data_IF_028853244126
#
_entry.id   IF_028853244126
#
_cell.length_a   1.000
_cell.length_b   1.000
_cell.length_c   1.000
_cell.angle_alpha   90.00
_cell.angle_beta   90.00
_cell.angle_gamma   90.00
#
_symmetry.space_group_name_H-M   'P 1'
#
loop_
_entity.id
_entity.type
_entity.pdbx_description
1 polymer ?
#
# COMPACT_ATOMS: atom_id res chain seq x y z
N UNK A 1 -3.51 13.28 6.73
CA UNK A 1 -2.35 13.53 6.61
C UNK A 1 -1.35 14.12 5.53
N UNK A 2 -0.32 15.11 5.80
CA UNK A 2 -0.27 15.58 4.77
C UNK A 2 0.97 14.74 3.77
N UNK A 3 1.11 14.47 2.63
CA UNK A 3 1.57 14.16 1.37
C UNK A 3 3.18 14.06 1.92
N UNK A 4 3.91 15.04 2.07
CA UNK A 4 5.23 15.07 2.65
C UNK A 4 5.57 14.69 3.87
N UNK A 5 4.90 14.57 4.32
CA UNK A 5 4.84 14.33 6.07
C UNK A 5 5.04 12.04 5.70
N UNK A 6 3.74 12.09 4.64
CA UNK A 6 4.22 10.02 3.86
C UNK A 6 5.23 9.95 3.63
N UNK A 7 5.82 11.03 3.00
CA UNK A 7 7.06 10.90 2.19
C UNK A 7 7.71 10.42 2.86
N UNK A 8 8.20 11.45 3.58
CA UNK A 8 9.49 10.88 5.03
C UNK A 8 9.15 10.22 5.82
N UNK A 9 7.96 9.52 6.49
CA UNK A 9 7.82 8.50 7.03
C UNK A 9 8.24 7.33 5.96
N UNK A 10 8.08 7.24 4.58
CA UNK A 10 8.57 6.06 3.56
C UNK A 10 9.50 6.25 3.62
N UNK A 11 10.69 7.43 3.70
CA UNK A 11 11.83 7.29 3.33
C UNK A 11 12.56 6.37 4.45
N UNK A 12 12.32 6.93 5.83
CA UNK A 12 12.53 5.92 6.99
C UNK A 12 12.54 4.39 7.29
N UNK A 13 11.39 3.78 5.93
CA UNK A 13 10.66 2.70 6.29
C UNK A 13 11.30 1.74 5.53
N UNK A 14 11.86 2.19 4.01
CA UNK A 14 11.83 1.72 2.47
C UNK A 14 13.23 1.75 2.78
N UNK A 15 13.66 0.80 1.81
CA UNK A 15 15.41 0.94 1.47
C UNK A 15 14.63 1.88 -0.59
N UNK A 16 16.40 2.70 -0.68
CA UNK A 16 16.34 3.81 -1.80
C UNK A 16 15.71 3.34 -2.83
N UNK A 17 16.00 2.49 -2.88
CA UNK A 17 15.05 1.52 -3.96
C UNK A 17 13.71 1.58 -4.20
N UNK A 18 13.54 1.33 -3.13
CA UNK A 18 11.88 0.74 -3.26
C UNK A 18 11.20 2.08 -2.75
N UNK A 19 11.99 3.34 -2.03
CA UNK A 19 11.32 4.33 -1.96
C UNK A 19 11.60 5.24 -3.69
N UNK A 20 12.24 4.95 -4.39
CA UNK A 20 11.96 5.83 -5.62
C UNK A 20 11.16 4.69 -6.77
N UNK A 21 11.00 3.39 -6.35
CA UNK A 21 10.01 3.09 -7.26
C UNK A 21 8.41 3.23 -6.47
N UNK A 22 8.32 3.74 -5.61
CA UNK A 22 7.32 3.91 -4.78
C UNK A 22 6.59 5.61 -5.66
N UNK A 23 7.73 6.09 -5.48
CA UNK A 23 7.89 7.79 -6.24
C UNK A 23 7.25 7.39 -7.65
N UNK A 24 7.97 6.66 -8.61
CA UNK A 24 7.41 6.59 -9.82
C UNK A 24 6.79 5.77 -10.19
N UNK A 25 5.76 4.88 -8.99
CA UNK A 25 4.03 4.29 -9.43
C UNK A 25 3.25 5.70 -8.73
N UNK A 26 3.86 6.17 -7.91
CA UNK A 26 2.61 7.32 -7.67
C UNK A 26 2.43 8.35 -8.96
N UNK A 27 3.96 8.94 -9.44
CA UNK A 27 3.54 9.64 -10.58
C UNK A 27 3.12 8.86 -11.93
N UNK A 28 3.26 7.31 -12.12
CA UNK A 28 2.25 6.82 -12.99
C UNK A 28 1.14 6.73 -12.64
N UNK A 29 0.58 6.58 -11.87
CA UNK A 29 -0.83 5.93 -11.08
C UNK A 29 -1.46 7.92 -11.26
N UNK A 30 -1.04 8.50 -10.80
CA UNK A 30 -1.24 10.57 -10.97
C UNK A 30 -1.44 10.20 -13.02
N UNK A 31 -0.68 10.02 -13.52
CA UNK A 31 -0.75 10.29 -15.13
C UNK A 31 -2.03 9.37 -15.39
N UNK A 32 -2.05 8.25 -15.27
CA UNK A 32 -2.86 7.41 -15.76
C UNK A 32 -4.44 7.48 -15.15
N UNK A 33 -4.69 8.33 -13.85
CA UNK A 33 -6.26 8.84 -13.55
C UNK A 33 -6.35 10.13 -13.92
N UNK A 34 -5.31 11.05 -14.63
CA UNK A 34 -5.61 11.88 -15.00
C UNK A 34 -6.56 11.71 -17.13
N UNK A 35 -5.49 10.66 -17.37
CA UNK A 35 -5.63 10.17 -18.86
C UNK A 35 -7.25 9.48 -18.88
N UNK A 36 -7.61 8.90 -17.83
CA UNK A 36 -8.82 8.18 -17.58
C UNK A 36 -9.91 9.14 -17.16
N UNK A 37 -9.77 10.47 -16.54
CA UNK A 37 -10.80 10.86 -16.03
C UNK A 37 -11.02 10.70 -14.67
N UNK A 38 -10.01 9.92 -13.57
CA UNK A 38 -9.89 10.10 -12.56
C UNK A 38 -9.58 10.53 -11.75
N UNK A 39 -10.22 10.19 -10.22
CA UNK A 39 -9.26 11.41 -9.50
C UNK A 39 -8.41 11.17 -8.95
N UNK A 40 -6.94 11.99 -9.45
CA UNK A 40 -5.66 11.60 -9.48
C UNK A 40 -5.16 12.15 -8.06
N UNK A 41 -5.57 12.62 -7.06
CA UNK A 41 -5.05 12.67 -5.73
C UNK A 41 -5.46 11.15 -5.03
N UNK A 42 -6.22 11.18 -5.24
CA UNK A 42 -6.59 9.34 -4.33
C UNK A 42 -5.67 8.43 -5.58
N UNK A 43 -5.55 8.31 -6.81
CA UNK A 43 -4.40 7.58 -7.33
C UNK A 43 -2.95 7.73 -7.10
N UNK A 44 -2.82 9.25 -7.08
CA UNK A 44 -1.43 9.19 -6.10
C UNK A 44 -1.06 8.68 -4.96
N UNK A 45 -1.56 8.88 -4.02
CA UNK A 45 -1.78 8.66 -2.74
C UNK A 45 -1.39 6.81 -2.54
N UNK A 46 -2.79 5.70 -3.35
CA UNK A 46 -2.71 5.18 -3.59
C UNK A 46 -1.34 4.01 -4.08
N UNK A 47 -0.46 5.03 -4.72
CA UNK A 47 0.77 4.08 -5.75
C UNK A 47 1.43 5.13 -4.35
N UNK A 48 1.58 5.93 -3.65
CA UNK A 48 2.39 6.52 -2.47
C UNK A 48 2.72 4.89 -1.19
N UNK A 49 1.10 4.51 -1.21
CA UNK A 49 1.28 3.75 -0.12
C UNK A 49 1.01 2.14 -0.28
N UNK A 50 1.08 1.39 -1.87
CA UNK A 50 1.10 0.27 -2.22
C UNK A 50 1.76 -0.73 -1.53
N UNK A 51 3.30 0.13 -1.40
CA UNK A 51 4.19 -1.00 -1.11
C UNK A 51 4.94 -0.78 0.37
N UNK A 52 4.11 0.14 1.30
CA UNK A 52 4.55 0.63 2.49
C UNK A 52 5.35 -0.12 3.65
N UNK A 53 4.52 -2.00 3.62
CA UNK A 53 4.56 -2.69 4.01
C UNK A 53 5.94 -3.84 3.70
N UNK A 54 6.72 -3.09 2.24
CA UNK A 54 7.17 -4.24 1.46
C UNK A 54 8.32 -4.46 2.33
N UNK A 55 9.39 -3.92 2.61
CA UNK A 55 10.44 -3.96 3.18
C UNK A 55 10.61 -4.61 4.55
N UNK A 56 9.50 -5.07 5.33
CA UNK A 56 9.32 -5.46 6.40
C UNK A 56 9.10 -7.10 5.87
N UNK A 57 10.09 -8.14 7.27
CA UNK A 57 10.37 -9.43 6.93
C UNK A 57 8.59 -10.35 6.90
N UNK A 58 8.96 -11.41 6.35
CA UNK A 58 7.66 -11.93 6.23
C UNK A 58 7.09 -12.54 7.88
N UNK A 59 8.20 -12.95 9.07
CA UNK A 59 7.67 -13.12 10.50
C UNK A 59 7.05 -12.39 11.06
N UNK A 60 7.67 -10.62 10.68
CA UNK A 60 6.92 -9.43 10.91
C UNK A 60 6.00 -9.02 9.88
N UNK A 61 5.47 -9.84 9.07
CA UNK A 61 4.36 -9.53 8.47
C UNK A 61 3.17 -10.72 8.88
N UNK A 62 3.87 -11.82 9.07
CA UNK A 62 2.65 -12.73 9.79
C UNK A 62 2.09 -12.37 11.07
N UNK A 63 3.07 -12.13 11.69
CA UNK A 63 2.86 -11.13 13.08
C UNK A 63 1.64 -10.33 13.10
N UNK A 64 2.32 -9.35 12.41
CA UNK A 64 1.03 -8.25 12.30
C UNK A 64 -0.43 -8.76 11.86
N UNK A 65 -0.19 -9.35 10.58
CA UNK A 65 -1.92 -10.25 9.99
C UNK A 65 -2.02 -10.90 11.06
N UNK A 66 -1.76 -11.94 11.88
CA UNK A 66 -2.35 -12.78 13.09
C UNK A 66 -2.80 -11.94 14.34
N UNK A 67 -2.59 -10.90 14.73
CA UNK A 67 -2.58 -9.64 15.88
C UNK A 67 -4.16 -9.14 15.56
N UNK A 68 -3.62 -8.06 14.46
CA UNK A 68 -4.65 -7.18 13.66
C UNK A 68 -5.48 -7.70 12.81
N UNK A 69 -4.96 -8.68 11.90
CA UNK A 69 -5.81 -8.75 11.05
C UNK A 69 -6.48 -10.31 10.99
N UNK A 70 -7.56 -10.22 11.26
CA UNK A 70 -8.48 -11.40 11.97
C UNK A 70 -9.07 -12.40 10.78
N UNK A 71 -9.72 -11.73 9.62
CA UNK A 71 -10.06 -12.18 8.51
C UNK A 71 -9.46 -12.63 7.41
N UNK A 72 -7.25 -12.83 7.23
CA UNK A 72 -7.24 -12.93 5.69
C UNK A 72 -7.07 -14.56 5.83
N UNK A 73 -8.02 -15.24 4.42
CA UNK A 73 -7.84 -16.00 3.89
C UNK A 73 -6.33 -17.20 4.13
N UNK A 74 -6.27 -18.28 4.14
CA UNK A 74 -5.32 -19.24 4.48
C UNK A 74 -4.89 -19.50 3.41
N UNK A 75 -5.27 -19.22 1.95
CA UNK A 75 -4.83 -19.04 0.91
C UNK A 75 -3.64 -18.06 0.70
N UNK A 76 -4.12 -16.71 1.12
CA UNK A 76 -3.15 -15.51 1.17
C UNK A 76 -1.88 -15.67 2.21
N UNK A 77 -2.23 -16.34 3.04
CA UNK A 77 -0.92 -16.89 3.62
C UNK A 77 0.33 -17.67 3.06
N UNK A 78 -0.76 -18.59 2.20
CA UNK A 78 0.71 -19.53 1.32
C UNK A 78 1.76 -18.64 0.77
N UNK A 79 1.52 -17.51 0.59
CA UNK A 79 2.30 -16.52 -0.82
C UNK A 79 2.69 -15.45 0.09
N UNK A 80 3.89 -15.53 0.24
CA UNK A 80 4.75 -14.82 1.05
C UNK A 80 4.99 -13.31 0.37
N UNK A 81 4.87 -13.53 -0.75
CA UNK A 81 5.34 -12.36 -1.72
C UNK A 81 3.92 -11.38 -1.69
N UNK A 82 2.32 -12.10 -1.24
CA UNK A 82 1.34 -10.83 -1.26
C UNK A 82 0.92 -10.12 0.33
N UNK A 83 1.83 -10.93 1.04
CA UNK A 83 1.45 -10.04 2.75
C UNK A 83 1.68 -8.81 2.85
N UNK A 84 2.22 -8.38 2.01
CA UNK A 84 2.59 -6.48 2.38
C UNK A 84 1.17 -5.68 2.02
N UNK A 85 0.58 -6.37 1.01
CA UNK A 85 -0.43 -5.80 0.48
C UNK A 85 -1.55 -5.93 2.02
N UNK A 86 -2.31 -6.80 2.42
CA UNK A 86 -2.99 -6.48 3.37
C UNK A 86 -2.31 -5.62 5.02
N UNK A 87 -1.00 -5.78 4.77
CA UNK A 87 -0.78 -5.13 5.85
C UNK A 87 -0.05 -3.51 5.58
N UNK A 88 -0.10 -3.29 4.44
CA UNK A 88 -0.14 -2.60 3.72
C UNK A 88 -1.05 -1.50 3.70
N UNK A 89 -2.65 -2.41 4.06
CA UNK A 89 -3.87 -1.16 3.90
C UNK A 89 -3.90 -1.29 5.35
N UNK A 90 -3.38 -2.03 6.13
CA UNK A 90 -3.36 -1.84 7.15
C UNK A 90 -2.96 -0.46 8.04
N UNK A 91 -1.85 -0.28 7.68
CA UNK A 91 -0.90 0.87 7.75
C UNK A 91 -1.27 2.11 7.36
N UNK A 92 -1.89 2.14 5.98
CA UNK A 92 -2.71 3.41 5.22
C UNK A 92 -3.36 3.98 5.93
N UNK A 93 -4.32 2.30 6.68
CA UNK A 93 -5.54 2.83 7.69
C UNK A 93 -4.93 3.65 9.34
N UNK A 94 -4.29 3.16 9.26
CA UNK A 94 -3.78 3.01 10.88
C UNK A 94 -2.34 4.31 10.87
N UNK A 95 -1.67 4.02 10.68
CA UNK A 95 -0.53 5.35 10.32
C UNK A 95 -0.70 6.42 9.56
N UNK A 96 -0.71 6.17 8.78
CA UNK A 96 -1.39 6.98 7.68
C UNK A 96 -2.61 8.07 7.55
N UNK A 97 -3.44 7.40 8.24
CA UNK A 97 -4.76 8.09 8.77
C UNK A 97 -5.67 8.21 7.30
N UNK A 98 -5.87 7.35 6.47
CA UNK A 98 -6.45 6.80 5.43
C UNK A 98 -7.74 6.45 5.42
N UNK A 99 -9.09 7.13 5.40
CA UNK A 99 -10.23 6.30 5.82
C UNK A 99 -10.92 5.94 3.58
N UNK A 100 -10.45 7.09 2.95
CA UNK A 100 -10.76 6.07 1.39
C UNK A 100 -11.13 4.66 1.26
N UNK A 101 -12.07 4.57 1.22
CA UNK A 101 -12.02 2.70 0.87
C UNK A 101 -11.69 2.41 -0.66
N UNK A 102 -11.44 3.19 -1.38
CA UNK A 102 -11.00 3.05 -2.86
C UNK A 102 -9.44 3.34 -2.41
N UNK A 103 -8.97 3.87 -1.93
CA UNK A 103 -7.43 3.75 -1.79
C UNK A 103 -6.76 3.13 -1.26
N UNK A 104 -7.39 2.27 0.00
CA UNK A 104 -7.91 1.53 0.73
C UNK A 104 -7.63 0.11 -0.15
N UNK A 105 -8.72 -0.30 -1.01
CA UNK A 105 -8.72 -1.57 -1.90
C UNK A 105 -7.55 -1.52 -2.50
N UNK A 106 -7.34 0.02 -3.02
CA UNK A 106 -6.34 -0.21 -4.42
C UNK A 106 -5.01 -0.75 -3.80
N UNK A 107 -4.68 -1.16 -2.32
CA UNK A 107 -3.61 -1.02 -1.64
C UNK A 107 -3.49 -2.32 -1.29
N UNK A 108 -4.92 -3.11 -0.86
CA UNK A 108 -5.19 -4.41 -0.25
C UNK A 108 -5.11 -5.01 -1.59
N UNK A 109 -5.36 -4.64 -2.77
CA UNK A 109 -4.98 -5.51 -3.83
C UNK A 109 -4.36 -5.57 -5.13
N UNK A 110 -3.56 -4.77 -5.05
CA UNK A 110 -2.41 -4.25 -5.96
C UNK A 110 -1.65 -5.18 -6.22
N UNK A 111 -1.69 -6.22 -5.65
CA UNK A 111 -0.65 -7.77 -5.81
C UNK A 111 -1.01 -8.84 -6.97
N UNK A 112 -2.74 -8.85 -6.51
CA UNK A 112 -3.35 -10.00 -6.71
C UNK A 112 -4.55 -9.58 -7.41
N UNK A 113 -4.90 -8.75 -7.55
CA UNK A 113 -6.25 -7.93 -8.51
C UNK A 113 -7.40 -8.06 -7.54
N UNK A 114 -8.72 -8.08 -8.21
CA UNK A 114 -9.95 -7.90 -7.52
C UNK A 114 -11.11 -7.67 -8.68
N UNK A 115 -11.93 -8.55 -9.05
CA UNK A 115 -13.13 -7.89 -10.08
C UNK A 115 -14.06 -7.16 -9.29
N UNK A 116 -13.88 -5.63 -9.91
CA UNK A 116 -14.63 -4.36 -9.74
C UNK A 116 -16.37 -4.68 -9.12
#
# INVERSE_FOLDING_TARGET
MNTDCIKKTLKESLSEERYNHTLGTADCALKLAKKYGLDEKKAYLAGLLHDCAKCKSNDELLKIIKQELKNIDEGELQNHKTLHAPVGEYFARTMYNIDDSEILNAIRYHTIGRVN
#
